data_IF_076503331475
#
_entry.id   IF_076503331475
#
_cell.length_a   1.000
_cell.length_b   1.000
_cell.length_c   1.000
_cell.angle_alpha   90.00
_cell.angle_beta   90.00
_cell.angle_gamma   90.00
#
_symmetry.space_group_name_H-M   'P 1'
#
loop_
_entity.id
_entity.type
_entity.pdbx_description
1 polymer ?
#
# COMPACT_ATOMS: atom_id res chain seq x y z
N UNK A 1 7.53 -9.96 7.07
CA UNK A 1 7.60 -10.49 7.99
C UNK A 1 6.31 -11.20 8.23
N UNK A 2 6.04 -12.11 8.99
CA UNK A 2 5.16 -13.46 8.96
C UNK A 2 4.75 -13.98 10.49
N UNK A 3 3.52 -14.68 10.47
CA UNK A 3 3.40 -15.12 11.69
C UNK A 3 4.63 -16.27 12.56
N UNK A 4 5.62 -16.23 11.41
CA UNK A 4 6.69 -16.89 11.98
C UNK A 4 7.78 -15.97 13.08
N UNK A 5 7.09 -15.07 12.63
CA UNK A 5 7.97 -13.80 13.60
C UNK A 5 7.42 -14.32 15.10
N UNK A 6 7.85 -13.95 15.90
CA UNK A 6 6.63 -13.82 17.33
C UNK A 6 6.69 -12.15 17.71
N UNK A 7 7.45 -11.39 17.15
CA UNK A 7 7.06 -9.40 17.32
C UNK A 7 5.42 -9.32 16.44
N UNK A 8 6.01 -9.95 15.00
CA UNK A 8 5.22 -10.33 14.21
C UNK A 8 3.58 -10.62 14.74
N UNK A 9 3.35 -11.83 15.40
CA UNK A 9 2.40 -12.05 15.93
C UNK A 9 1.76 -11.20 16.88
N UNK A 10 2.53 -10.86 17.99
CA UNK A 10 2.16 -9.64 18.70
C UNK A 10 1.74 -8.69 18.22
N UNK A 11 1.88 -7.70 16.92
CA UNK A 11 1.67 -7.15 16.67
C UNK A 11 0.43 -7.31 16.14
N UNK A 12 0.10 -8.14 15.06
CA UNK A 12 -1.51 -8.83 15.22
C UNK A 12 -2.37 -8.66 16.02
N UNK A 13 -2.01 -9.54 17.01
CA UNK A 13 -2.90 -9.45 18.21
C UNK A 13 -3.05 -8.54 19.18
N UNK A 14 -2.79 -7.55 18.53
CA UNK A 14 -2.97 -6.13 19.03
C UNK A 14 -4.42 -5.65 18.61
N UNK A 15 -5.50 -5.61 19.70
CA UNK A 15 -6.72 -5.32 20.13
C UNK A 15 -7.39 -3.64 18.92
N UNK A 16 -6.39 -2.95 18.86
CA UNK A 16 -6.66 -1.94 18.01
C UNK A 16 -6.75 -1.55 16.82
N UNK A 17 -7.50 -1.75 16.30
CA UNK A 17 -6.80 -1.64 14.33
C UNK A 17 -5.82 -0.76 13.60
N UNK A 18 -5.73 0.51 14.18
CA UNK A 18 -5.17 1.49 14.19
C UNK A 18 -3.68 1.30 14.43
N UNK A 19 -3.65 0.93 15.71
CA UNK A 19 -2.29 0.59 16.65
C UNK A 19 -2.10 -0.69 15.85
N UNK A 20 -2.33 -1.77 15.62
CA UNK A 20 -1.87 -2.99 14.69
C UNK A 20 -1.72 -2.44 13.23
N UNK A 21 -1.94 -2.20 12.75
CA UNK A 21 -1.39 -1.32 11.12
C UNK A 21 0.24 -1.06 11.86
N UNK A 22 -0.08 -0.01 12.95
CA UNK A 22 1.55 0.81 12.70
C UNK A 22 2.54 -0.09 13.21
N UNK A 23 2.47 -0.93 14.10
CA UNK A 23 3.17 -1.83 14.72
C UNK A 23 3.58 -2.98 13.73
N UNK A 24 2.62 -3.41 12.82
CA UNK A 24 3.04 -4.43 11.74
C UNK A 24 4.00 -3.98 10.65
N UNK A 25 3.61 -2.10 10.21
CA UNK A 25 4.34 -1.37 9.51
C UNK A 25 5.54 -1.36 10.40
N UNK A 26 6.08 -1.00 11.57
CA UNK A 26 7.23 -0.93 11.69
C UNK A 26 8.00 -2.12 11.60
N UNK A 27 7.66 -3.37 11.66
CA UNK A 27 8.27 -4.21 11.69
C UNK A 27 8.85 -4.41 10.22
N UNK A 28 7.32 -4.74 9.31
CA UNK A 28 7.55 -4.96 7.92
C UNK A 28 8.78 -4.16 6.90
N UNK A 29 8.81 -2.90 7.89
CA UNK A 29 9.12 -1.54 6.94
C UNK A 29 10.94 -1.92 7.01
N UNK A 30 11.44 -2.93 8.26
CA UNK A 30 13.04 -3.36 8.54
C UNK A 30 13.20 -4.25 7.19
N UNK A 31 12.36 -5.03 6.85
CA UNK A 31 12.80 -6.30 5.89
C UNK A 31 12.60 -5.80 4.49
N UNK A 32 14.52 -5.65 4.06
CA UNK A 32 14.54 -5.61 2.19
C UNK A 32 14.30 -6.79 1.44
N UNK A 33 14.26 -8.33 1.94
CA UNK A 33 14.22 -9.62 1.27
C UNK A 33 13.03 -9.61 1.68
N UNK A 34 12.51 -10.67 0.37
CA UNK A 34 10.92 -11.16 0.73
C UNK A 34 11.23 -12.62 0.46
N UNK A 35 11.74 -13.10 2.06
CA UNK A 35 12.05 -14.49 2.29
C UNK A 35 11.21 -16.25 1.76
N UNK A 36 11.55 -16.86 1.65
CA UNK A 36 11.48 -17.65 0.56
C UNK A 36 12.07 -19.18 0.85
N UNK A 37 12.76 -18.61 2.65
CA UNK A 37 13.36 -19.95 3.30
C UNK A 37 12.70 -20.40 4.31
N UNK A 38 12.85 -22.00 4.27
CA UNK A 38 12.13 -22.79 5.89
C UNK A 38 13.33 -21.89 6.90
N UNK A 39 11.98 -21.32 7.41
CA UNK A 39 13.40 -21.15 9.25
C UNK A 39 13.11 -22.34 9.34
N UNK A 40 14.61 -22.71 9.80
CA UNK A 40 15.16 -24.01 10.66
C UNK A 40 15.31 -23.82 11.45
N UNK A 41 15.00 -22.63 12.81
CA UNK A 41 14.44 -22.46 14.24
C UNK A 41 13.67 -23.20 14.37
N UNK A 42 12.63 -23.83 13.77
CA UNK A 42 11.64 -24.81 14.74
C UNK A 42 12.38 -26.13 14.47
N UNK A 43 13.51 -26.69 13.91
CA UNK A 43 14.07 -27.68 13.82
C UNK A 43 15.37 -28.18 15.01
N UNK A 44 15.79 -27.48 16.23
CA UNK A 44 16.89 -27.15 16.79
C UNK A 44 16.78 -27.29 18.40
N UNK A 45 15.50 -27.47 18.56
CA UNK A 45 14.99 -27.49 19.91
C UNK A 45 13.59 -28.30 20.53
N UNK A 46 13.77 -29.48 19.68
CA UNK A 46 13.17 -30.27 19.92
C UNK A 46 13.27 -32.36 20.14
N UNK A 47 14.89 -32.05 20.77
CA UNK A 47 14.58 -33.40 20.62
C UNK A 47 14.21 -34.56 22.02
N UNK A 48 12.91 -33.92 22.06
CA UNK A 48 12.01 -34.67 23.13
C UNK A 48 10.35 -34.81 22.46
N UNK A 49 10.01 -34.85 21.09
CA UNK A 49 8.55 -35.20 20.65
C UNK A 49 8.61 -36.82 20.05
N UNK A 50 7.65 -37.45 20.40
CA UNK A 50 7.08 -38.90 20.47
C UNK A 50 7.48 -39.13 19.10
N UNK A 51 8.10 -40.45 18.26
CA UNK A 51 8.22 -40.48 16.50
C UNK A 51 6.59 -40.24 15.53
N UNK A 52 6.67 -39.64 14.73
CA UNK A 52 5.63 -38.98 14.28
C UNK A 52 4.89 -38.44 13.46
N UNK A 53 5.51 -36.79 14.42
CA UNK A 53 4.94 -35.71 13.65
C UNK A 53 5.94 -34.40 13.58
N UNK A 54 6.48 -34.73 12.46
CA UNK A 54 8.14 -33.48 12.09
C UNK A 54 6.88 -32.36 11.72
N UNK A 55 6.32 -31.69 12.27
CA UNK A 55 5.58 -30.40 11.94
C UNK A 55 6.39 -29.85 10.94
N UNK A 56 6.20 -30.03 9.95
CA UNK A 56 6.88 -29.18 8.16
C UNK A 56 6.90 -27.70 8.48
N UNK A 57 7.75 -27.00 9.13
CA UNK A 57 7.88 -25.29 8.46
C UNK A 57 7.22 -25.30 7.61
N UNK A 58 5.96 -24.14 7.99
CA UNK A 58 5.13 -23.42 6.81
C UNK A 58 5.73 -22.57 6.16
N UNK A 59 6.47 -22.36 5.14
CA UNK A 59 7.08 -21.54 4.40
C UNK A 59 5.47 -20.78 4.11
N UNK A 60 5.69 -19.41 4.21
CA UNK A 60 4.87 -17.95 3.73
C UNK A 60 4.85 -17.85 2.28
N UNK A 61 5.34 -18.49 1.05
CA UNK A 61 5.60 -18.63 -0.11
C UNK A 61 5.98 -17.24 -1.08
N UNK A 62 7.29 -16.48 0.34
CA UNK A 62 7.78 -15.52 -0.51
C UNK A 62 8.30 -16.10 -1.94
N UNK A 63 9.13 -15.07 -2.77
CA UNK A 63 9.31 -14.75 -4.14
C UNK A 63 10.76 -14.64 -3.74
N UNK A 64 11.66 -14.12 -2.86
CA UNK A 64 13.12 -13.99 -3.01
C UNK A 64 13.51 -12.52 -3.58
N UNK A 65 12.52 -11.33 -3.93
CA UNK A 65 12.96 -10.42 -4.37
C UNK A 65 13.34 -9.48 -3.14
N UNK A 66 14.15 -8.29 -3.55
CA UNK A 66 14.43 -7.23 -2.81
C UNK A 66 13.06 -6.42 -2.88
N UNK A 67 12.67 -6.13 -1.26
CA UNK A 67 12.05 -5.47 -1.34
C UNK A 67 12.73 -3.18 -1.33
N UNK A 68 12.17 -2.78 -2.55
CA UNK A 68 12.88 -1.39 -2.43
C UNK A 68 12.56 -0.75 -1.56
N UNK A 69 13.44 0.75 -1.01
CA UNK A 69 13.02 2.27 -0.84
C UNK A 69 12.18 2.61 -0.85
N UNK A 70 10.53 2.86 -0.61
CA UNK A 70 9.91 4.14 -1.27
C UNK A 70 10.29 4.98 -0.27
N UNK A 71 10.21 6.26 -1.72
CA UNK A 71 10.16 7.72 -1.46
C UNK A 71 8.85 8.30 -1.83
N UNK A 72 8.42 9.62 -1.34
CA UNK A 72 7.32 10.26 -1.43
C UNK A 72 8.08 11.46 -1.96
N UNK A 73 7.96 12.09 -2.76
CA UNK A 73 7.96 13.29 -3.52
C UNK A 73 6.75 14.04 -4.21
N UNK A 74 6.46 15.07 -3.50
CA UNK A 74 5.06 15.77 -4.07
C UNK A 74 3.87 14.78 -4.18
N UNK A 75 3.29 14.16 -5.12
CA UNK A 75 2.15 13.90 -5.91
C UNK A 75 2.92 12.07 -6.80
N UNK A 76 4.17 12.14 -6.15
CA UNK A 76 5.27 10.57 -6.98
C UNK A 76 5.73 10.36 -5.86
N UNK A 77 5.56 8.40 -6.19
CA UNK A 77 5.97 7.79 -5.27
C UNK A 77 6.76 7.22 -6.33
N UNK A 78 8.12 7.22 -5.84
CA UNK A 78 8.96 6.35 -6.48
C UNK A 78 9.78 5.19 -5.31
N UNK A 79 10.50 3.98 -5.93
CA UNK A 79 11.29 3.20 -5.04
C UNK A 79 12.77 3.27 -5.87
N UNK A 80 13.64 2.95 -4.62
CA UNK A 80 15.18 2.79 -4.54
C UNK A 80 15.59 1.63 -5.46
N UNK A 81 16.28 1.50 -6.44
CA UNK A 81 17.10 0.81 -6.74
C UNK A 81 17.75 0.02 -6.11
N UNK A 82 17.92 -1.53 -5.39
CA UNK A 82 18.94 -2.07 -4.84
C UNK A 82 20.43 -1.75 -4.94
N UNK A 83 20.64 -2.17 -6.42
CA UNK A 83 22.05 -1.91 -7.18
C UNK A 83 22.77 -0.86 -7.12
N UNK A 84 22.13 0.67 -7.07
CA UNK A 84 22.86 1.44 -6.92
C UNK A 84 23.88 2.04 -5.63
N UNK A 85 24.44 1.14 -5.07
CA UNK A 85 25.28 1.31 -3.40
C UNK A 85 26.71 1.05 -4.28
N UNK A 86 26.71 0.37 -5.25
CA UNK A 86 28.89 -0.02 -5.62
C UNK A 86 29.07 1.23 -6.29
N UNK A 87 29.00 1.99 -7.35
CA UNK A 87 29.99 3.02 -8.06
C UNK A 87 29.01 4.26 -8.52
N UNK A 88 29.89 4.95 -8.44
CA UNK A 88 30.48 6.18 -9.76
C UNK A 88 29.63 7.63 -9.42
N UNK A 89 30.70 8.40 -8.67
CA UNK A 89 30.02 9.85 -9.20
C UNK A 89 29.48 11.07 -9.50
N UNK A 90 28.85 11.88 -8.68
CA UNK A 90 28.65 13.43 -8.67
C UNK A 90 27.49 13.48 -9.23
N UNK A 91 26.25 12.87 -10.21
CA UNK A 91 25.17 13.30 -10.80
C UNK A 91 24.21 12.14 -11.09
N UNK A 92 23.90 11.01 -10.05
CA UNK A 92 23.02 10.21 -10.44
C UNK A 92 21.96 10.02 -9.50
N UNK A 93 21.72 10.31 -8.63
CA UNK A 93 20.71 10.72 -7.44
C UNK A 93 19.39 10.65 -8.28
N UNK A 94 19.32 10.81 -9.17
CA UNK A 94 17.32 10.76 -9.97
C UNK A 94 17.42 9.86 -10.99
N UNK A 95 18.61 8.75 -11.55
CA UNK A 95 18.63 7.95 -12.05
C UNK A 95 18.38 6.71 -11.39
N UNK A 96 18.05 6.57 -9.83
CA UNK A 96 18.33 5.19 -8.79
C UNK A 96 16.90 5.36 -8.83
N UNK A 97 15.89 6.53 -8.65
CA UNK A 97 14.43 6.54 -8.59
C UNK A 97 13.44 6.26 -9.49
N UNK A 98 13.42 5.32 -9.33
CA UNK A 98 12.22 4.12 -10.31
C UNK A 98 10.46 4.75 -9.78
N UNK A 99 10.14 5.46 -10.58
CA UNK A 99 8.80 5.88 -10.12
C UNK A 99 7.95 4.71 -9.90
N UNK A 100 6.91 4.81 -9.46
CA UNK A 100 5.79 3.49 -9.10
C UNK A 100 4.39 4.53 -9.23
N UNK A 101 4.11 3.92 -11.06
CA UNK A 101 2.68 4.84 -11.34
C UNK A 101 1.81 4.08 -10.57
N UNK A 102 0.72 4.46 -10.59
CA UNK A 102 -0.48 4.28 -9.82
C UNK A 102 -1.59 2.86 -10.09
N UNK A 103 -0.84 2.69 -11.58
CA UNK A 103 -1.66 1.56 -11.83
C UNK A 103 -0.93 0.30 -10.84
N UNK A 104 0.32 0.41 -11.40
CA UNK A 104 1.39 -0.31 -10.52
C UNK A 104 1.25 -0.94 -9.08
N UNK A 105 1.25 0.07 -8.51
CA UNK A 105 0.59 0.53 -6.91
C UNK A 105 -0.95 -0.23 -6.78
N UNK A 106 -1.74 -0.14 -7.34
CA UNK A 106 -3.26 -0.97 -7.64
C UNK A 106 -2.74 -2.14 -7.82
N UNK A 107 -2.02 -2.70 -8.63
CA UNK A 107 -2.00 -4.17 -8.98
C UNK A 107 -1.17 -4.69 -7.71
N UNK A 108 -0.57 -4.05 -7.07
CA UNK A 108 -0.48 -4.79 -6.24
C UNK A 108 -0.86 -5.00 -4.71
N UNK A 109 -1.50 -3.96 -4.82
CA UNK A 109 -2.47 -3.70 -3.43
C UNK A 109 -3.63 -5.00 -3.14
N UNK A 110 -4.13 -5.37 -4.39
CA UNK A 110 -5.02 -6.07 -5.23
C UNK A 110 -4.50 -7.40 -4.96
N UNK A 111 -3.23 -7.84 -5.17
CA UNK A 111 -2.75 -8.81 -4.78
C UNK A 111 -2.64 -9.31 -3.32
N UNK A 112 -3.13 -8.71 -2.23
CA UNK A 112 -3.11 -8.87 -0.90
C UNK A 112 -4.02 -9.70 -0.54
N UNK A 113 -4.02 -10.45 0.25
CA UNK A 113 -4.89 -11.66 0.93
C UNK A 113 -5.69 -10.80 1.44
N UNK A 114 -6.85 -11.05 1.81
CA UNK A 114 -7.97 -11.63 2.88
C UNK A 114 -7.51 -11.26 4.28
N UNK A 115 -6.92 -12.68 4.85
CA UNK A 115 -6.15 -12.84 5.86
C UNK A 115 -5.02 -11.24 6.40
N UNK A 116 -4.16 -11.37 5.08
CA UNK A 116 -3.19 -10.37 5.04
C UNK A 116 -3.68 -9.29 5.51
N UNK A 117 -5.07 -8.66 5.10
CA UNK A 117 -5.84 -7.47 5.11
C UNK A 117 -5.75 -7.27 6.75
N UNK A 118 -6.63 -8.63 7.28
CA UNK A 118 -7.12 -8.97 8.87
C UNK A 118 -5.99 -8.47 9.70
N UNK A 119 -4.90 -9.02 9.33
CA UNK A 119 -3.41 -9.22 9.98
C UNK A 119 -2.82 -7.78 10.08
N UNK A 120 -3.20 -6.63 9.13
CA UNK A 120 -2.84 -5.15 8.91
C UNK A 120 -3.92 -4.34 9.90
N UNK A 121 -4.76 -5.02 10.07
CA UNK A 121 -6.09 -4.55 11.17
C UNK A 121 -7.08 -3.48 9.85
N UNK A 122 -6.60 -3.97 8.55
CA UNK A 122 -7.65 -3.25 7.35
C UNK A 122 -9.55 -3.94 7.36
N UNK A 123 -10.29 -3.25 6.71
CA UNK A 123 -11.31 -4.01 6.53
C UNK A 123 -11.58 -4.60 5.21
N UNK A 124 -12.12 -5.95 5.15
CA UNK A 124 -12.07 -6.57 3.98
C UNK A 124 -13.25 -5.74 2.54
N UNK A 125 -14.18 -5.46 3.31
CA UNK A 125 -15.64 -4.90 2.61
C UNK A 125 -16.03 -3.57 2.42
N UNK A 126 -14.92 -2.70 3.06
CA UNK A 126 -15.35 -1.59 3.33
C UNK A 126 -14.15 -0.98 2.98
N UNK A 127 -12.97 -0.90 3.44
CA UNK A 127 -11.58 -0.44 3.22
C UNK A 127 -9.98 -1.37 2.76
N UNK A 128 -10.68 -2.33 1.58
CA UNK A 128 -10.06 -2.20 1.41
C UNK A 128 -8.75 -1.41 0.00
N UNK A 129 -7.23 -1.56 -0.03
CA UNK A 129 -6.49 -1.10 -0.17
C UNK A 129 -6.24 -0.22 -1.32
N UNK A 130 -6.51 -0.99 -2.82
CA UNK A 130 -7.21 -0.64 -4.20
C UNK A 130 -7.95 0.16 -4.19
N UNK A 131 -8.61 0.68 -3.41
CA UNK A 131 -9.55 1.50 -3.66
C UNK A 131 -9.38 2.81 -2.94
N UNK A 132 -7.87 2.88 -2.85
CA UNK A 132 -7.29 4.31 -2.73
C UNK A 132 -6.69 5.13 -3.80
N UNK A 133 -6.58 4.18 -4.73
CA UNK A 133 -6.19 4.04 -6.14
C UNK A 133 -7.69 4.87 -6.86
N UNK A 134 -8.06 5.99 -7.11
CA UNK A 134 -9.39 6.31 -7.73
C UNK A 134 -9.07 6.02 -9.45
N UNK A 135 -9.61 4.98 -9.52
CA UNK A 135 -9.78 4.87 -11.40
C UNK A 135 -11.28 5.39 -11.62
N UNK A 136 -12.44 5.51 -11.13
CA UNK A 136 -13.92 6.23 -11.20
C UNK A 136 -13.97 7.11 -10.16
N UNK A 137 -13.60 8.12 -10.85
CA UNK A 137 -14.48 9.91 -9.99
C UNK A 137 -15.69 10.28 -10.02
N UNK A 138 -15.99 10.19 -8.67
CA UNK A 138 -17.56 9.97 -8.67
C UNK A 138 -18.10 12.09 -8.96
N UNK A 139 -18.84 12.23 -9.38
CA UNK A 139 -19.04 13.75 -10.41
C UNK A 139 -20.59 13.69 -8.98
N UNK A 140 -20.72 14.96 -7.86
CA UNK A 140 -21.60 15.09 -7.70
C UNK A 140 -22.44 16.07 -7.83
N UNK A 141 -23.45 15.78 -7.11
CA UNK A 141 -25.02 16.19 -7.77
C UNK A 141 -24.86 18.23 -8.10
N UNK A 142 -25.92 18.95 -8.86
CA UNK A 142 -26.13 19.90 -9.04
C UNK A 142 -26.29 20.69 -7.73
N UNK A 143 -26.73 19.79 -6.34
CA UNK A 143 -27.22 20.66 -5.27
C UNK A 143 -25.91 21.02 -4.30
N UNK A 144 -24.78 19.91 -4.37
CA UNK A 144 -23.00 19.65 -4.41
C UNK A 144 -22.46 21.06 -4.54
N UNK A 145 -23.19 21.51 -5.75
CA UNK A 145 -22.34 22.33 -7.01
C UNK A 145 -23.12 23.50 -7.05
N UNK A 146 -23.90 24.38 -6.54
CA UNK A 146 -24.76 25.12 -6.88
C UNK A 146 -24.36 25.74 -7.60
N UNK A 147 -25.21 26.94 -9.07
CA UNK A 147 -24.53 27.74 -9.42
C UNK A 147 -25.59 29.37 -9.34
N UNK A 148 -24.69 29.90 -9.23
CA UNK A 148 -25.06 31.49 -8.93
C UNK A 148 -25.49 31.90 -10.17
N UNK A 149 -26.94 32.59 -10.39
CA UNK A 149 -27.10 33.58 -11.63
C UNK A 149 -27.94 35.22 -10.99
N UNK A 150 -27.04 35.77 -12.25
CA UNK A 150 -26.51 36.78 -11.28
C UNK A 150 -28.18 37.86 -11.28
N UNK A 151 -29.45 37.73 -11.95
CA UNK A 151 -30.04 38.45 -12.47
C UNK A 151 -31.35 37.57 -11.73
N UNK A 152 -31.48 36.57 -11.11
CA UNK A 152 -32.88 35.17 -10.32
C UNK A 152 -33.26 34.88 -11.27
N UNK A 153 -33.64 35.81 -12.64
CA UNK A 153 -34.51 35.45 -13.97
C UNK A 153 -34.20 34.00 -14.46
N UNK A 154 -32.98 33.61 -14.83
CA UNK A 154 -32.91 31.89 -15.30
C UNK A 154 -32.11 32.44 -16.32
N UNK A 155 -32.27 33.50 -17.24
CA UNK A 155 -31.91 33.48 -18.34
C UNK A 155 -30.64 34.15 -18.60
N UNK A 156 -29.97 34.72 -17.18
CA UNK A 156 -28.60 35.88 -17.31
C UNK A 156 -27.42 34.84 -17.05
N UNK A 157 -26.60 35.60 -16.98
CA UNK A 157 -25.33 34.86 -17.57
C UNK A 157 -25.06 34.07 -15.36
N UNK A 158 -24.37 32.73 -15.81
CA UNK A 158 -24.25 31.96 -14.63
C UNK A 158 -23.25 31.84 -14.72
N UNK A 159 -22.80 31.99 -13.09
CA UNK A 159 -21.36 31.69 -12.42
C UNK A 159 -21.45 30.13 -11.53
N UNK A 160 -21.10 29.40 -12.34
CA UNK A 160 -20.94 27.99 -11.98
C UNK A 160 -19.87 27.70 -10.52
N UNK A 161 -20.55 26.74 -9.82
CA UNK A 161 -19.70 26.68 -8.81
C UNK A 161 -17.89 26.44 -9.19
N UNK A 162 -16.76 26.50 -7.92
CA UNK A 162 -15.77 26.15 -8.02
C UNK A 162 -15.34 24.78 -8.52
N UNK A 163 -16.26 23.28 -7.88
CA UNK A 163 -15.90 22.48 -8.26
C UNK A 163 -16.58 22.04 -9.10
N UNK A 164 -17.49 22.78 -10.16
CA UNK A 164 -17.83 22.56 -11.68
C UNK A 164 -16.71 23.06 -12.59
N UNK A 165 -16.16 24.42 -11.88
CA UNK A 165 -14.83 24.58 -12.84
C UNK A 165 -13.79 23.58 -12.92
N UNK A 166 -13.43 23.05 -11.45
CA UNK A 166 -12.18 22.07 -11.43
C UNK A 166 -12.71 20.50 -11.93
N UNK A 167 -13.73 20.07 -11.75
CA UNK A 167 -14.17 19.07 -12.56
C UNK A 167 -13.83 19.25 -14.20
N UNK A 168 -14.34 20.76 -14.80
CA UNK A 168 -13.62 20.89 -16.14
C UNK A 168 -12.85 20.87 -16.46
N UNK A 169 -11.18 21.59 -15.78
CA UNK A 169 -10.13 20.80 -15.96
C UNK A 169 -9.46 19.84 -15.41
N UNK A 170 -10.53 19.17 -14.72
CA UNK A 170 -9.93 17.58 -14.47
C UNK A 170 -10.35 16.77 -16.33
N UNK A 171 -11.75 16.74 -16.69
CA UNK A 171 -11.80 16.18 -17.60
C UNK A 171 -10.76 16.90 -18.69
N UNK A 172 -10.78 18.17 -18.99
CA UNK A 172 -9.88 18.65 -19.97
C UNK A 172 -8.36 17.82 -20.05
N UNK A 173 -7.85 17.19 -18.59
CA UNK A 173 -6.24 16.93 -18.58
C UNK A 173 -6.33 15.49 -18.92
N UNK A 174 -7.47 14.48 -19.00
CA UNK A 174 -7.83 13.18 -18.91
C UNK A 174 -7.75 12.70 -20.50
#
# INVERSE_FOLDING_TARGET
ADRSDPEFVRAVNTREPKARFHRVWEICKKKRICDNTDNESSAADDTFLPAGKTKTPINHGGCGNHCPEIRHQGLTISAKSPQSNEEGGGNSRKKDLIPITAEQAMNIMRRISDDDLRDMGLNTDYARPEWMVVTVLPVPPPPVRPSVSMDGTGTGMRNEDDLTYKLGDIIRAN
#
